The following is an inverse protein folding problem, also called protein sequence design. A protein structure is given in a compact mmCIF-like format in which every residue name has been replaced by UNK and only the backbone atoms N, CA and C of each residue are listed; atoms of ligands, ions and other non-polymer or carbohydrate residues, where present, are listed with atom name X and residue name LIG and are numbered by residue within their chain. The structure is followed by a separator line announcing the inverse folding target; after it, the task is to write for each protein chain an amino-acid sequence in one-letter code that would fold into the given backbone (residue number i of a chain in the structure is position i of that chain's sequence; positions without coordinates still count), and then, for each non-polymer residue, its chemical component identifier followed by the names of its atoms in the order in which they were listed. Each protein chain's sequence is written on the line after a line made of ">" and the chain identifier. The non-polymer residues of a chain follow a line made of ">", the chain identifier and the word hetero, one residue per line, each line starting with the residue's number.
data_IF_969343416336
#
_entry.id   IF_969343416336
#
_cell.length_a   1.000
_cell.length_b   1.000
_cell.length_c   1.000
_cell.angle_alpha   90.00
_cell.angle_beta   90.00
_cell.angle_gamma   90.00
#
_symmetry.space_group_name_H-M   'P 1'
#
loop_
_entity.id
_entity.type
_entity.pdbx_description
1 polymer ?
#
# COMPACT_ATOMS: atom_id res chain seq x y z
N UNK A 1 6.00 14.77 9.12
CA UNK A 1 5.61 14.24 7.71
C UNK A 1 5.25 12.68 7.52
N UNK A 2 3.98 12.24 7.51
CA UNK A 2 3.55 11.25 7.20
C UNK A 2 4.16 10.72 5.55
N UNK A 3 4.71 9.33 5.32
CA UNK A 3 4.64 8.96 4.25
C UNK A 3 3.82 7.87 3.47
N UNK A 4 2.86 7.75 3.60
CA UNK A 4 1.43 7.02 3.15
C UNK A 4 1.87 6.34 1.74
N UNK A 5 3.09 5.47 2.28
CA UNK A 5 3.09 4.85 0.55
C UNK A 5 4.06 3.32 0.99
N UNK A 6 3.93 2.24 0.89
CA UNK A 6 4.35 1.13 0.85
C UNK A 6 5.64 1.20 -0.17
N UNK A 7 6.96 0.97 0.02
CA UNK A 7 7.69 1.09 -0.90
C UNK A 7 8.39 -0.74 -1.08
N UNK A 8 9.07 -1.03 -2.31
CA UNK A 8 10.18 -2.11 -2.62
C UNK A 8 11.06 -1.67 -2.78
N UNK A 9 12.17 -2.10 -1.68
CA UNK A 9 13.36 -1.66 -1.95
C UNK A 9 14.58 -2.99 -2.75
N UNK A 10 15.01 -2.91 -4.16
CA UNK A 10 15.86 -4.05 -4.51
C UNK A 10 17.04 -4.33 -4.05
N UNK A 11 17.92 -5.13 -4.02
CA UNK A 11 19.43 -5.40 -3.14
C UNK A 11 19.91 -3.98 -3.73
N UNK A 12 20.93 -3.15 -3.28
CA UNK A 12 21.41 -2.12 -3.19
C UNK A 12 21.11 -1.17 -4.02
N UNK A 13 19.72 -0.91 -4.33
CA UNK A 13 18.56 0.10 -4.89
C UNK A 13 19.33 1.38 -4.18
N UNK A 14 19.45 2.78 -4.90
CA UNK A 14 19.11 3.44 -3.95
C UNK A 14 17.97 4.55 -3.99
N UNK A 15 16.69 3.64 -4.45
CA UNK A 15 15.40 4.19 -4.88
C UNK A 15 14.77 3.10 -4.68
N UNK A 16 13.39 3.77 -3.83
CA UNK A 16 12.59 2.66 -3.96
C UNK A 16 11.57 2.91 -4.40
N UNK A 17 10.66 1.61 -5.38
CA UNK A 17 9.56 1.71 -6.10
C UNK A 17 8.44 1.53 -5.11
N UNK A 18 7.32 2.78 -5.40
CA UNK A 18 6.18 2.50 -4.74
C UNK A 18 5.21 1.98 -5.81
N UNK A 19 4.73 0.94 -4.29
CA UNK A 19 4.25 -0.05 -4.37
C UNK A 19 2.34 -0.20 -4.20
N UNK A 20 2.23 0.35 -3.15
CA UNK A 20 1.22 0.79 -2.99
C UNK A 20 0.86 2.36 -2.27
N UNK A 21 -0.40 2.97 -2.26
CA UNK A 21 -0.37 4.49 -1.83
C UNK A 21 0.31 5.41 -2.81
N UNK A 22 -0.14 6.45 -2.38
CA UNK A 22 0.20 7.98 -3.60
C UNK A 22 1.96 7.43 -3.86
N UNK A 23 2.65 8.34 -4.99
CA UNK A 23 3.71 8.41 -5.45
C UNK A 23 4.60 9.56 -4.20
N UNK A 24 3.27 10.56 -4.29
CA UNK A 24 3.94 11.88 -3.35
C UNK A 24 3.61 11.13 -1.41
N UNK A 25 3.12 10.02 -1.07
CA UNK A 25 2.89 9.75 0.27
C UNK A 25 1.63 10.58 0.79
N UNK A 26 1.05 11.46 0.17
CA UNK A 26 -0.19 12.15 0.76
C UNK A 26 -1.32 10.82 0.72
N UNK A 27 -2.22 11.38 1.94
CA UNK A 27 -2.85 10.31 2.82
C UNK A 27 -4.23 10.57 2.15
N UNK A 28 -4.88 9.52 1.58
CA UNK A 28 -5.96 9.82 1.47
C UNK A 28 -7.32 8.54 1.32
N UNK A 29 -8.56 8.56 0.97
CA UNK A 29 -9.47 7.59 1.07
C UNK A 29 -10.04 6.77 -0.31
N UNK A 30 -9.61 7.18 -1.67
CA UNK A 30 -9.62 6.50 -2.36
C UNK A 30 -8.63 5.56 -2.88
N UNK A 31 -9.06 4.57 -4.02
CA UNK A 31 -8.58 3.04 -4.41
C UNK A 31 -6.79 3.47 -4.12
N UNK A 32 -6.66 4.12 -4.26
CA UNK A 32 -4.73 4.16 -5.09
C UNK A 32 -4.37 5.25 -3.92
N UNK A 33 -4.98 5.62 -2.93
CA UNK A 33 -4.22 5.87 -1.76
C UNK A 33 -4.67 4.93 -0.12
N UNK A 34 -3.82 5.60 0.70
CA UNK A 34 -3.50 5.12 2.10
C UNK A 34 -3.72 6.27 2.93
N UNK A 35 -4.24 5.77 3.95
CA UNK A 35 -3.90 6.58 5.35
C UNK A 35 -3.14 5.37 6.68
N UNK A 36 -2.18 6.09 6.94
CA UNK A 36 -1.20 5.79 8.30
C UNK A 36 -1.31 4.24 8.22
N UNK A 37 -0.60 3.36 6.94
CA UNK A 37 -0.37 1.94 6.88
C UNK A 37 0.38 1.61 7.93
N UNK A 38 -0.01 1.12 9.24
CA UNK A 38 0.43 0.10 9.51
C UNK A 38 1.15 -1.37 9.89
N UNK A 39 0.59 -1.63 8.55
CA UNK A 39 1.19 -3.11 9.00
C UNK A 39 1.18 -3.50 7.56
N UNK A 40 1.93 -4.55 6.79
CA UNK A 40 1.87 -5.06 5.10
C UNK A 40 2.28 -6.48 5.29
N UNK A 41 1.54 -7.29 4.89
CA UNK A 41 2.13 -8.70 4.32
C UNK A 41 2.17 -8.80 2.70
N UNK A 42 2.74 -9.50 2.64
CA UNK A 42 2.99 -10.46 1.06
C UNK A 42 2.63 -11.58 0.73
N UNK A 43 2.46 -12.23 -0.31
CA UNK A 43 2.13 -13.46 -0.28
C UNK A 43 3.35 -13.60 -1.39
N UNK A 44 4.04 -14.38 -1.04
CA UNK A 44 5.44 -14.65 -1.45
C UNK A 44 5.40 -15.30 -3.35
N UNK A 45 4.24 -16.27 -3.68
CA UNK A 45 3.73 -17.21 -4.15
C UNK A 45 3.06 -15.69 -5.42
N UNK A 46 2.35 -14.99 -5.11
CA UNK A 46 1.58 -14.25 -6.02
C UNK A 46 1.89 -12.88 -5.99
N UNK A 47 3.52 -12.63 -5.36
CA UNK A 47 3.59 -10.99 -5.06
C UNK A 47 2.50 -9.95 -4.32
N UNK A 48 1.43 -10.43 -3.85
CA UNK A 48 -0.15 -10.02 -3.83
C UNK A 48 0.17 -9.49 -2.03
N UNK A 49 0.10 -7.92 -2.11
CA UNK A 49 0.07 -7.04 -0.92
C UNK A 49 -1.41 -6.74 -0.40
N UNK A 50 -0.92 -6.78 1.01
CA UNK A 50 -2.31 -7.08 1.67
C UNK A 50 -1.91 -5.82 2.96
N UNK A 51 -2.60 -4.92 3.28
CA UNK A 51 -2.21 -3.37 3.78
C UNK A 51 -3.15 -3.54 4.89
N UNK A 52 -2.94 -3.54 6.26
CA UNK A 52 -3.57 -2.20 7.10
C UNK A 52 -3.98 -0.85 6.80
N UNK A 53 -4.78 -0.27 5.89
CA UNK A 53 -4.80 1.18 5.85
C UNK A 53 -5.79 1.64 6.85
N UNK A 54 -4.85 1.71 8.17
CA UNK A 54 -5.34 2.21 9.68
C UNK A 54 -6.37 3.13 10.06
N UNK A 55 -6.34 4.57 9.10
CA UNK A 55 -6.85 5.52 9.15
C UNK A 55 -8.20 5.34 8.62
N UNK A 56 -8.06 4.69 7.15
CA UNK A 56 -9.32 4.22 6.50
C UNK A 56 -10.19 3.04 6.95
N UNK A 57 -9.90 2.25 8.32
CA UNK A 57 -10.66 1.10 8.91
C UNK A 57 -10.85 0.52 7.59
N UNK A 58 -9.55 0.51 7.26
CA UNK A 58 -9.74 -1.31 5.90
C UNK A 58 -8.42 -1.79 5.84
N UNK A 59 -9.25 -2.94 4.89
CA UNK A 59 -7.81 -3.77 4.39
C UNK A 59 -7.85 -3.61 2.96
N UNK A 60 -6.92 -3.61 2.63
CA UNK A 60 -6.88 -2.92 0.90
C UNK A 60 -5.54 -4.41 0.84
N UNK A 61 -6.10 -4.87 -0.72
CA UNK A 61 -5.14 -5.82 -1.57
C UNK A 61 -5.20 -5.32 -2.68
N UNK A 62 -3.37 -5.31 -3.08
CA UNK A 62 -2.64 -4.75 -4.03
C UNK A 62 -2.11 -6.09 -4.96
N UNK A 63 -2.53 -5.59 -6.02
CA UNK A 63 -1.93 -7.00 -7.24
C UNK A 63 -0.31 -6.20 -7.65
N UNK A 64 0.52 -7.04 -7.97
CA UNK A 64 1.77 -6.58 -8.28
C UNK A 64 0.92 -5.69 -9.81
N UNK A 65 2.10 -4.87 -9.62
CA UNK A 65 1.76 -3.52 -11.13
C UNK A 65 0.37 -2.83 -10.99
N UNK A 66 -0.18 -2.82 -10.31
CA UNK A 66 -1.44 -2.33 -10.27
C UNK A 66 -1.58 -1.18 -9.59
N UNK A 67 -2.16 0.13 -10.01
CA UNK A 67 -1.76 1.48 -9.41
C UNK A 67 -3.10 1.43 -8.08
N UNK A 68 -3.86 0.88 -7.56
CA UNK A 68 -4.90 0.77 -6.84
C UNK A 68 -4.89 -0.42 -6.05
N UNK A 69 -5.66 -0.29 -4.74
CA UNK A 69 -6.25 -1.37 -4.45
C UNK A 69 -7.30 -1.52 -4.48
N UNK A 70 -7.68 -3.09 -4.12
CA UNK A 70 -8.86 -3.38 -3.86
C UNK A 70 -9.40 -3.60 -2.17
N UNK A 71 -10.28 -2.82 -1.41
CA UNK A 71 -10.39 -3.27 -0.47
C UNK A 71 -11.64 -4.53 -0.48
N UNK A 72 -10.93 -4.94 0.51
CA UNK A 72 -11.46 -6.91 0.61
C UNK A 72 -11.85 -7.13 2.13
N UNK A 73 -11.87 -6.07 3.11
CA UNK A 73 -12.54 -6.13 4.40
C UNK A 73 -12.69 -4.57 5.36
N UNK A 74 -13.54 -4.11 5.96
CA UNK A 74 -13.48 -2.70 6.72
C UNK A 74 -14.27 -1.85 5.49
N UNK A 75 -13.90 -0.21 5.96
CA UNK A 75 -14.03 0.58 4.96
C UNK A 75 -15.61 1.57 5.50
N UNK A 76 -16.43 1.30 6.31
CA UNK A 76 -17.15 2.10 7.04
C UNK A 76 -17.09 3.84 7.22
#
# INVERSE_FOLDING_TARGET
>A
MMNNRIQKWNKNSQEGITIAGSKDGISGYNDSKLASPFHVWIDEESDVVYIADSENNRIQRWLPNELTGTTIAGGA
#
